data_IF_945246281174
#
_entry.id   IF_945246281174
#
_cell.length_a   1.000
_cell.length_b   1.000
_cell.length_c   1.000
_cell.angle_alpha   90.00
_cell.angle_beta   90.00
_cell.angle_gamma   90.00
#
_symmetry.space_group_name_H-M   'P 1'
#
loop_
_entity.id
_entity.type
_entity.pdbx_description
1 polymer ?
#
# COMPACT_ATOMS: atom_id res chain seq x y z
N UNK A 1 23.60 -21.20 -12.49
CA UNK A 1 22.75 -21.16 -11.74
C UNK A 1 21.45 -20.47 -11.33
N UNK A 2 20.04 -19.81 -11.41
CA UNK A 2 19.60 -18.47 -11.27
C UNK A 2 19.38 -18.06 -10.17
N UNK A 3 19.85 -16.98 -9.62
CA UNK A 3 18.96 -16.76 -7.92
C UNK A 3 17.38 -17.28 -7.85
N UNK A 4 17.45 -17.30 -7.30
CA UNK A 4 15.58 -17.51 -6.79
C UNK A 4 15.85 -15.93 -6.23
N UNK A 5 14.71 -15.03 -6.87
CA UNK A 5 14.73 -13.81 -6.30
C UNK A 5 13.56 -14.10 -5.23
N UNK A 6 13.94 -13.65 -4.24
CA UNK A 6 13.07 -13.09 -3.12
C UNK A 6 11.87 -14.29 -2.54
N UNK A 7 12.79 -15.52 -1.72
CA UNK A 7 11.56 -15.87 -1.48
C UNK A 7 10.34 -15.82 -0.52
N UNK A 8 9.75 -15.95 -0.96
CA UNK A 8 7.88 -15.53 -1.24
C UNK A 8 7.40 -14.63 0.65
N UNK A 9 7.48 -13.49 0.19
CA UNK A 9 6.82 -12.74 0.70
C UNK A 9 5.43 -13.01 1.58
N UNK A 10 5.81 -13.60 3.48
CA UNK A 10 4.49 -14.04 3.83
C UNK A 10 3.28 -13.06 3.45
N UNK A 11 2.40 -12.24 2.45
CA UNK A 11 1.79 -11.79 2.38
C UNK A 11 0.31 -12.14 2.87
N UNK A 12 -0.04 -11.06 3.53
CA UNK A 12 -1.81 -11.63 3.94
C UNK A 12 -2.81 -11.04 3.41
N UNK A 13 -4.08 -11.48 2.94
CA UNK A 13 -5.01 -10.95 2.87
C UNK A 13 -5.54 -9.74 3.68
N UNK A 14 -5.89 -8.55 3.06
CA UNK A 14 -6.68 -7.19 3.98
C UNK A 14 -7.79 -7.28 2.76
N UNK A 15 -9.12 -7.23 3.51
CA UNK A 15 -10.57 -6.26 2.73
C UNK A 15 -10.48 -5.36 3.60
N UNK A 16 -11.09 -4.64 2.17
CA UNK A 16 -10.97 -3.18 2.69
C UNK A 16 -12.81 -2.53 1.92
N UNK A 17 -13.03 -2.34 2.61
CA UNK A 17 -14.57 -1.90 2.75
C UNK A 17 -14.55 0.17 1.96
N UNK A 18 -14.90 0.00 1.41
CA UNK A 18 -14.75 1.23 0.26
C UNK A 18 -16.07 1.80 0.31
N UNK A 19 -16.49 3.62 -0.28
CA UNK A 19 -17.84 3.74 -0.82
C UNK A 19 -17.89 3.23 -2.10
N UNK A 20 -18.69 3.56 -3.31
CA UNK A 20 -18.79 3.01 -4.77
C UNK A 20 -17.93 4.69 -4.49
N UNK A 21 -17.93 5.93 -4.91
CA UNK A 21 -17.33 6.93 -4.73
C UNK A 21 -15.95 6.36 -4.84
N UNK A 22 -15.50 6.22 -3.54
CA UNK A 22 -13.79 6.11 -3.64
C UNK A 22 -13.46 4.77 -4.12
N UNK A 23 -13.77 3.83 -4.58
CA UNK A 23 -13.96 2.62 -5.33
C UNK A 23 -13.47 2.75 -6.61
N UNK A 24 -14.75 3.48 -7.24
CA UNK A 24 -14.29 3.88 -8.51
C UNK A 24 -13.29 4.93 -8.65
N UNK A 25 -12.90 5.85 -8.03
CA UNK A 25 -11.83 6.78 -7.82
C UNK A 25 -10.27 6.15 -7.67
N UNK A 26 -10.11 5.18 -7.18
CA UNK A 26 -9.24 3.87 -7.14
C UNK A 26 -9.08 3.23 -8.13
N UNK A 27 -9.77 2.86 -8.90
CA UNK A 27 -9.85 2.17 -9.95
C UNK A 27 -9.50 2.92 -11.42
N UNK A 28 -10.31 4.41 -11.54
CA UNK A 28 -9.46 5.17 -12.42
C UNK A 28 -8.36 5.77 -12.44
N UNK A 29 -8.02 6.29 -11.23
CA UNK A 29 -6.48 6.44 -11.01
C UNK A 29 -5.37 5.32 -11.41
N UNK A 30 -5.78 3.96 -10.50
CA UNK A 30 -5.15 2.46 -11.42
C UNK A 30 -4.93 2.60 -12.64
N UNK A 31 -6.49 2.98 -13.37
CA UNK A 31 -5.94 3.00 -14.91
C UNK A 31 -4.60 3.97 -15.19
N UNK A 32 -4.83 5.00 -14.89
CA UNK A 32 -4.66 6.32 -15.61
C UNK A 32 -2.59 5.85 -15.32
N UNK A 33 -2.43 5.26 -14.60
CA UNK A 33 -0.99 4.61 -14.10
C UNK A 33 -0.57 2.84 -14.26
N UNK A 34 -1.65 2.22 -15.44
CA UNK A 34 -1.33 1.60 -16.25
C UNK A 34 -1.02 0.27 -14.69
N UNK A 35 -1.53 0.48 -13.66
CA UNK A 35 -1.56 -0.91 -12.38
C UNK A 35 -3.14 -1.62 -12.33
N UNK A 36 -2.65 -2.50 -11.69
CA UNK A 36 -4.06 -3.21 -11.02
C UNK A 36 -4.63 -2.38 -9.97
N UNK A 37 -5.97 -2.32 -9.61
CA UNK A 37 -6.35 -0.96 -8.39
C UNK A 37 -5.96 -2.06 -7.74
N UNK A 38 -5.41 -3.17 -6.86
CA UNK A 38 -5.26 -3.82 -5.91
C UNK A 38 -3.69 -3.73 -5.81
N UNK A 39 -2.78 -3.26 -6.64
CA UNK A 39 -1.35 -2.59 -6.35
C UNK A 39 -1.11 -1.33 -6.26
N UNK A 40 -2.26 -0.67 -6.59
CA UNK A 40 -2.14 0.76 -6.38
C UNK A 40 -2.67 1.39 -4.59
N UNK A 41 -3.93 0.22 -4.10
CA UNK A 41 -4.40 0.32 -2.75
C UNK A 41 -3.30 0.22 -2.25
N UNK A 42 -2.75 -1.30 -2.21
CA UNK A 42 -1.11 -1.82 -1.50
C UNK A 42 -0.36 -0.59 -1.55
N UNK A 43 -0.15 0.33 -2.57
CA UNK A 43 1.27 1.81 -2.36
C UNK A 43 0.78 2.86 -1.91
N UNK A 44 -0.53 2.87 -1.60
CA UNK A 44 -1.48 4.17 -0.83
C UNK A 44 -1.47 3.44 0.47
N UNK A 45 -1.68 2.67 1.04
CA UNK A 45 -1.57 2.27 2.34
C UNK A 45 -0.05 1.98 3.01
N UNK A 46 0.64 1.23 2.08
CA UNK A 46 2.59 1.24 2.66
C UNK A 46 2.64 2.86 2.76
N UNK A 47 2.67 3.72 2.12
CA UNK A 47 2.71 4.79 1.59
C UNK A 47 2.22 5.91 2.88
N UNK A 48 0.97 5.40 3.07
CA UNK A 48 0.86 6.06 4.69
C UNK A 48 0.95 5.58 5.94
N UNK A 49 1.23 4.45 6.11
CA UNK A 49 1.64 3.68 7.33
C UNK A 49 3.14 3.99 7.88
N UNK A 50 4.33 4.07 6.32
CA UNK A 50 5.27 5.05 6.29
C UNK A 50 5.27 6.00 6.89
N UNK A 51 4.42 6.98 7.01
CA UNK A 51 4.18 8.14 7.21
C UNK A 51 4.00 8.56 8.80
N UNK A 52 2.89 7.59 9.13
CA UNK A 52 1.64 7.47 10.31
C UNK A 52 3.43 7.58 11.51
N UNK A 53 4.44 5.96 10.76
CA UNK A 53 5.70 5.63 11.35
C UNK A 53 6.48 6.24 11.81
N UNK A 54 6.81 7.26 10.82
CA UNK A 54 7.96 8.30 10.68
C UNK A 54 7.78 9.35 11.97
N UNK A 55 6.62 9.79 11.68
CA UNK A 55 6.06 10.35 12.51
C UNK A 55 5.73 10.23 14.07
N UNK A 56 5.80 9.31 14.00
CA UNK A 56 5.32 8.80 15.57
C UNK A 56 6.60 8.57 16.10
N UNK A 57 7.87 8.08 15.49
CA UNK A 57 9.50 8.15 15.79
C UNK A 57 9.69 9.68 16.09
N UNK A 58 9.39 10.49 15.21
CA UNK A 58 9.55 11.65 15.59
C UNK A 58 9.67 11.94 17.20
N UNK A 59 7.81 12.12 17.17
CA UNK A 59 7.31 12.60 18.36
C UNK A 59 7.63 11.60 19.77
N UNK A 60 8.47 10.21 19.95
CA UNK A 60 8.70 9.67 20.63
C UNK A 60 10.50 9.38 20.64
N UNK A 61 11.40 9.73 19.77
CA UNK A 61 12.55 10.13 19.56
C UNK A 61 13.22 11.54 20.21
N UNK A 62 12.11 12.12 20.73
CA UNK A 62 12.76 13.67 21.55
C UNK A 62 12.84 12.88 22.84
N UNK A 63 12.71 11.71 23.38
CA UNK A 63 12.34 11.37 25.10
C UNK A 63 13.82 10.78 25.38
#
# INVERSE_FOLDING_TARGET
MRHKLYGDAKTRKIDLLLSEELHALLVGIAEAYALEPSTYARSLVVTQLRKIQATKEALHGER
#
